data_IF_733853511602
#
_entry.id   IF_733853511602
#
_cell.length_a   1.000
_cell.length_b   1.000
_cell.length_c   1.000
_cell.angle_alpha   90.00
_cell.angle_beta   90.00
_cell.angle_gamma   90.00
#
_symmetry.space_group_name_H-M   'P 1'
#
loop_
_entity.id
_entity.type
_entity.pdbx_description
1 polymer ?
#
# COMPACT_ATOMS: atom_id res chain seq x y z
N UNK A 1 12.93 41.65 -10.05
CA UNK A 1 12.24 40.59 -8.89
C UNK A 1 12.83 41.62 -8.04
N UNK A 2 11.81 41.80 -7.01
CA UNK A 2 12.33 42.55 -5.62
C UNK A 2 12.25 40.97 -4.82
N UNK A 3 13.57 41.12 -4.08
CA UNK A 3 14.02 39.22 -3.51
C UNK A 3 12.99 39.75 -2.21
N UNK A 4 12.14 38.83 -2.24
CA UNK A 4 11.11 38.81 -0.90
C UNK A 4 11.85 38.29 0.28
N UNK A 5 12.14 39.63 1.15
CA UNK A 5 13.12 39.48 2.40
C UNK A 5 12.73 38.33 3.70
N UNK A 6 12.87 37.42 3.99
CA UNK A 6 12.35 36.27 4.76
C UNK A 6 12.27 36.97 6.26
N UNK A 7 12.53 38.12 6.18
CA UNK A 7 12.52 38.80 8.00
C UNK A 7 11.05 39.40 8.17
N UNK A 8 10.78 39.67 6.41
CA UNK A 8 8.91 40.35 6.66
C UNK A 8 8.19 38.84 6.97
N UNK A 9 8.48 38.15 6.42
CA UNK A 9 7.95 37.14 6.71
C UNK A 9 7.63 36.24 7.82
N UNK A 10 8.36 36.33 8.64
CA UNK A 10 8.74 35.88 10.16
C UNK A 10 7.97 36.81 11.00
N UNK A 11 8.73 38.09 10.73
CA UNK A 11 7.68 39.10 11.55
C UNK A 11 6.17 39.05 11.17
N UNK A 12 5.47 38.90 9.86
CA UNK A 12 3.80 38.95 10.05
C UNK A 12 3.81 37.84 11.00
N UNK A 13 4.12 36.45 10.62
CA UNK A 13 3.67 35.11 11.37
C UNK A 13 3.95 35.79 12.92
N UNK A 14 4.77 36.12 13.03
CA UNK A 14 4.85 36.19 14.70
C UNK A 14 3.83 37.59 15.16
N UNK A 15 3.23 38.64 14.21
CA UNK A 15 2.41 39.07 15.01
C UNK A 15 1.21 38.50 14.65
N UNK A 16 1.29 37.91 14.35
CA UNK A 16 -0.74 37.10 13.39
C UNK A 16 -0.54 36.39 14.95
N UNK A 17 0.41 35.29 15.20
CA UNK A 17 0.41 34.46 15.91
C UNK A 17 0.56 35.03 17.64
N UNK A 18 0.68 35.88 18.14
CA UNK A 18 1.02 36.71 19.26
C UNK A 18 -0.68 37.45 19.32
N UNK A 19 -0.93 37.76 18.19
CA UNK A 19 -2.38 38.71 17.90
C UNK A 19 -3.34 37.05 18.46
N UNK A 20 -3.22 35.99 17.74
CA UNK A 20 -4.02 34.89 17.91
C UNK A 20 -4.21 34.56 19.11
N UNK A 21 -2.67 34.20 20.07
CA UNK A 21 -2.52 33.82 21.19
C UNK A 21 -3.53 34.74 22.46
N UNK A 22 -2.97 36.00 22.26
CA UNK A 22 -3.86 36.93 22.91
C UNK A 22 -5.62 37.04 22.93
N UNK A 23 -6.06 37.28 21.48
CA UNK A 23 -7.43 36.78 21.41
C UNK A 23 -8.02 35.66 22.29
N UNK A 24 -7.06 34.01 22.24
CA UNK A 24 -6.94 33.06 23.24
C UNK A 24 -7.26 32.95 24.88
N UNK A 25 -6.33 34.09 24.95
CA UNK A 25 -6.21 34.51 26.08
C UNK A 25 -6.89 35.57 26.77
N UNK A 26 -7.81 35.90 25.95
CA UNK A 26 -8.92 37.41 26.42
C UNK A 26 -9.83 36.72 25.88
N UNK A 27 -10.53 35.41 26.13
CA UNK A 27 -11.58 34.35 25.83
C UNK A 27 -12.14 34.52 24.43
N UNK A 28 -11.91 35.43 23.29
CA UNK A 28 -12.55 35.62 21.91
C UNK A 28 -12.37 34.22 21.26
N UNK A 29 -11.16 33.68 21.58
CA UNK A 29 -11.44 32.57 20.37
C UNK A 29 -10.68 31.28 21.26
N UNK A 30 -12.10 30.29 21.10
CA UNK A 30 -12.07 28.74 21.69
C UNK A 30 -10.96 28.13 21.38
N UNK A 31 -10.52 28.27 19.84
CA UNK A 31 -9.68 27.29 19.53
C UNK A 31 -8.19 27.84 19.00
N UNK A 32 -7.62 28.98 19.03
CA UNK A 32 -7.32 29.82 18.48
C UNK A 32 -5.22 29.54 18.41
N UNK A 33 -5.36 28.37 19.53
CA UNK A 33 -4.00 27.24 19.28
C UNK A 33 -3.88 26.82 17.83
N UNK A 34 -5.02 26.47 17.35
CA UNK A 34 -5.49 25.36 16.53
C UNK A 34 -5.35 25.74 14.97
N UNK A 35 -6.02 26.83 15.32
CA UNK A 35 -5.87 27.99 14.25
C UNK A 35 -4.88 28.65 13.50
N UNK A 36 -3.61 29.08 14.57
CA UNK A 36 -2.40 29.18 14.69
C UNK A 36 -2.04 28.55 14.01
N UNK A 37 -1.51 27.33 14.44
CA UNK A 37 -0.93 26.53 14.07
C UNK A 37 -0.76 25.91 12.88
N UNK A 38 -2.35 25.37 12.37
CA UNK A 38 -2.91 25.08 11.53
C UNK A 38 -2.76 25.66 10.31
N UNK A 39 -2.69 27.08 10.24
CA UNK A 39 -2.72 28.09 9.41
C UNK A 39 -1.19 28.45 9.32
N UNK A 40 -0.39 28.11 10.25
CA UNK A 40 1.10 28.32 10.37
C UNK A 40 1.46 27.35 9.37
N UNK A 41 1.14 25.84 9.50
CA UNK A 41 1.44 24.73 8.90
C UNK A 41 1.04 24.96 7.24
N UNK A 42 -0.23 25.10 7.26
CA UNK A 42 -0.88 25.92 5.58
C UNK A 42 0.17 26.63 4.80
N UNK A 43 0.38 27.78 5.72
CA UNK A 43 1.02 28.70 5.20
C UNK A 43 2.42 28.62 4.41
N UNK A 44 3.08 27.64 5.70
CA UNK A 44 4.41 27.63 4.94
C UNK A 44 4.38 26.19 4.14
N UNK A 45 3.65 25.21 4.31
CA UNK A 45 3.49 24.54 3.36
C UNK A 45 3.34 25.15 1.90
N UNK A 46 2.01 25.98 2.05
CA UNK A 46 1.85 26.65 0.65
C UNK A 46 3.30 27.25 -0.28
N UNK A 47 3.73 28.11 0.72
CA UNK A 47 5.44 28.85 0.35
C UNK A 47 6.46 27.31 0.12
N UNK A 48 6.27 26.21 0.65
CA UNK A 48 7.14 25.18 -0.45
C UNK A 48 6.60 24.63 -2.17
N UNK A 49 5.41 24.92 -1.53
CA UNK A 49 3.99 24.16 -3.15
C UNK A 49 4.54 25.30 -3.72
N UNK A 50 5.29 26.40 -3.65
CA UNK A 50 5.77 27.77 -4.70
C UNK A 50 6.69 27.45 -5.85
N UNK A 51 7.73 26.79 -4.51
CA UNK A 51 8.82 26.29 -4.99
C UNK A 51 8.81 25.35 -6.63
N UNK A 52 7.82 24.80 -6.40
CA UNK A 52 7.88 23.18 -7.83
C UNK A 52 7.50 24.43 -9.02
N UNK A 53 7.12 25.89 -9.12
CA UNK A 53 7.24 26.58 -10.11
C UNK A 53 8.58 26.64 -10.79
N UNK A 54 9.08 26.87 -9.92
CA UNK A 54 10.31 26.90 -10.19
C UNK A 54 11.58 25.64 -10.27
N UNK A 55 10.89 24.50 -10.18
CA UNK A 55 11.44 23.35 -10.49
C UNK A 55 12.18 22.81 -9.68
N UNK A 56 11.76 22.89 -8.27
CA UNK A 56 12.44 22.52 -6.98
C UNK A 56 11.35 21.05 -6.73
N UNK A 57 11.48 20.19 -7.36
CA UNK A 57 10.69 18.75 -6.88
C UNK A 57 10.66 18.21 -6.00
N UNK A 58 11.54 18.13 -4.62
CA UNK A 58 11.72 18.50 -3.71
C UNK A 58 10.94 18.78 -2.53
N UNK A 59 10.49 20.15 -2.88
CA UNK A 59 9.89 20.85 -2.38
C UNK A 59 8.20 20.46 -2.12
N UNK A 60 7.77 19.34 -2.65
CA UNK A 60 6.91 18.64 -2.41
C UNK A 60 6.73 17.97 -1.65
N UNK A 61 7.51 17.41 -0.78
CA UNK A 61 7.38 16.89 0.32
C UNK A 61 7.15 17.61 1.48
N UNK A 62 7.77 18.11 2.08
CA UNK A 62 7.33 20.09 3.48
C UNK A 62 6.29 20.10 2.23
N UNK A 63 6.39 20.55 1.76
CA UNK A 63 5.01 21.24 1.14
C UNK A 63 3.49 20.61 1.29
N UNK A 64 3.19 19.62 1.02
CA UNK A 64 1.65 18.99 0.91
C UNK A 64 2.19 18.01 2.59
N UNK A 65 3.09 17.58 2.74
CA UNK A 65 3.44 17.54 4.12
C UNK A 65 2.74 18.33 5.35
N UNK A 66 3.18 19.21 4.85
CA UNK A 66 3.08 20.81 6.21
C UNK A 66 1.12 21.24 5.57
N UNK A 67 1.06 20.90 4.45
CA UNK A 67 -0.67 21.37 4.21
C UNK A 67 -1.21 20.42 4.87
N UNK A 68 -0.77 18.83 4.47
CA UNK A 68 -1.83 17.57 5.41
C UNK A 68 -1.67 18.08 6.87
N UNK A 69 -0.80 18.33 7.29
CA UNK A 69 -0.69 18.71 8.58
C UNK A 69 -1.45 19.82 9.13
N UNK A 70 -1.65 20.68 8.28
CA UNK A 70 -2.51 22.08 8.59
C UNK A 70 -3.63 22.03 8.55
N UNK A 71 -4.30 20.78 7.64
CA UNK A 71 -5.18 20.26 7.59
C UNK A 71 -6.25 19.56 8.25
N UNK A 72 -5.28 18.52 8.91
CA UNK A 72 -5.80 17.87 10.01
C UNK A 72 -5.91 18.59 11.54
N UNK A 73 -5.01 20.04 11.89
CA UNK A 73 -5.15 20.75 12.55
C UNK A 73 -6.37 21.43 13.15
N UNK A 74 -6.71 21.72 11.39
CA UNK A 74 -7.89 22.54 11.38
C UNK A 74 -9.22 21.88 10.95
N UNK A 75 -9.20 20.45 11.33
CA UNK A 75 -10.43 19.78 11.04
C UNK A 75 -11.68 20.41 11.65
N UNK A 76 -12.84 20.25 11.38
CA UNK A 76 -13.89 20.16 12.09
C UNK A 76 -13.85 18.62 12.65
N UNK A 77 -14.60 18.74 14.23
CA UNK A 77 -14.95 17.80 15.01
C UNK A 77 -15.40 16.54 14.33
N UNK A 78 -16.61 16.79 13.45
CA UNK A 78 -17.39 16.05 13.22
C UNK A 78 -16.50 15.13 11.83
N UNK A 79 -15.25 15.73 11.33
CA UNK A 79 -14.71 14.98 10.51
C UNK A 79 -13.28 14.17 11.26
N UNK A 80 -13.18 14.29 12.28
CA UNK A 80 -11.91 14.01 13.23
C UNK A 80 -11.45 12.42 12.80
N UNK A 81 -12.67 11.48 12.85
CA UNK A 81 -12.15 10.12 12.35
C UNK A 81 -11.06 9.99 10.88
N UNK A 82 -11.53 10.94 9.78
CA UNK A 82 -10.53 11.25 8.65
C UNK A 82 -9.18 11.92 9.01
N UNK A 83 -9.00 12.66 10.17
CA UNK A 83 -7.76 13.44 10.23
C UNK A 83 -6.36 12.68 9.70
N UNK A 84 -6.27 11.39 10.13
CA UNK A 84 -5.32 10.75 9.62
C UNK A 84 -5.16 10.30 8.44
N UNK A 85 -6.43 9.97 7.69
CA UNK A 85 -6.11 10.01 6.55
C UNK A 85 -5.83 11.19 5.47
N UNK A 86 -5.81 12.18 5.53
CA UNK A 86 -5.89 13.76 5.42
C UNK A 86 -4.61 13.87 5.21
N UNK A 87 -4.15 13.70 6.77
CA UNK A 87 -2.36 13.40 6.83
C UNK A 87 -1.92 12.84 5.88
N UNK A 88 -2.18 11.39 6.12
CA UNK A 88 -1.41 10.38 5.05
C UNK A 88 -1.37 10.56 3.64
N UNK A 89 -2.96 11.42 3.62
CA UNK A 89 -3.23 11.53 1.87
C UNK A 89 -1.99 13.05 1.60
N UNK A 90 -1.62 13.82 2.12
CA UNK A 90 -1.00 14.70 2.17
C UNK A 90 0.88 14.13 1.61
N UNK A 91 1.00 13.47 2.75
CA UNK A 91 2.24 12.88 2.52
C UNK A 91 2.20 11.99 0.81
N UNK A 92 1.36 11.50 1.00
CA UNK A 92 0.97 10.56 -0.51
C UNK A 92 1.34 11.45 -1.92
N UNK A 93 0.27 12.67 -1.64
CA UNK A 93 0.34 13.59 -2.81
C UNK A 93 1.35 13.69 -3.48
N UNK A 94 2.46 13.85 -2.28
CA UNK A 94 4.20 14.43 -2.26
C UNK A 94 4.57 13.53 -3.24
N UNK A 95 4.70 12.33 -3.09
CA UNK A 95 5.53 11.28 -3.72
C UNK A 95 4.36 10.95 -5.32
N UNK A 96 3.09 11.22 -5.27
CA UNK A 96 2.38 10.82 -6.38
C UNK A 96 3.12 12.52 -7.44
N UNK A 97 3.44 13.34 -6.73
CA UNK A 97 3.68 14.33 -7.34
C UNK A 97 5.12 14.55 -7.86
N UNK A 98 6.11 13.51 -7.10
CA UNK A 98 7.40 13.08 -7.52
C UNK A 98 7.13 11.87 -8.84
N UNK A 99 6.82 11.00 -9.34
CA UNK A 99 5.98 10.41 -9.70
C UNK A 99 5.92 10.52 -11.08
N UNK A 100 4.63 11.21 -10.97
CA UNK A 100 4.08 12.54 -12.47
C UNK A 100 5.10 13.25 -12.99
N UNK A 101 5.97 13.76 -11.96
CA UNK A 101 7.38 14.83 -12.64
C UNK A 101 8.22 14.06 -13.87
N UNK A 102 8.63 12.79 -13.30
CA UNK A 102 9.41 12.25 -14.25
C UNK A 102 8.93 10.33 -13.98
N UNK A 103 7.91 9.99 -14.44
CA UNK A 103 7.58 8.30 -14.62
C UNK A 103 9.04 7.98 -14.97
N UNK A 104 9.77 8.21 -15.14
CA UNK A 104 10.68 7.35 -15.75
C UNK A 104 11.70 7.19 -14.96
N UNK A 105 12.06 8.63 -14.29
CA UNK A 105 13.62 8.55 -13.53
C UNK A 105 12.96 8.08 -12.35
N UNK A 106 11.39 8.51 -11.79
CA UNK A 106 11.29 8.75 -10.45
C UNK A 106 9.85 8.19 -10.06
N UNK A 107 10.65 6.77 -10.73
CA UNK A 107 9.46 5.58 -10.68
C UNK A 107 9.23 4.89 -9.52
N UNK A 108 10.34 4.76 -8.27
CA UNK A 108 10.53 4.83 -7.29
C UNK A 108 9.49 5.03 -6.43
N UNK A 109 9.30 6.54 -6.45
CA UNK A 109 8.27 7.29 -6.03
C UNK A 109 6.29 6.77 -5.66
N UNK A 110 6.28 5.84 -6.70
CA UNK A 110 5.11 5.04 -7.30
C UNK A 110 4.90 4.21 -6.10
N UNK A 111 6.12 3.66 -5.47
CA UNK A 111 5.71 2.26 -3.93
C UNK A 111 5.44 2.92 -2.50
N UNK A 112 6.30 4.06 -2.44
CA UNK A 112 5.57 4.86 -1.14
C UNK A 112 4.19 6.07 -1.42
N UNK A 113 3.85 6.37 -2.28
CA UNK A 113 3.13 7.02 -3.04
C UNK A 113 1.64 6.06 -2.73
N UNK A 114 2.10 4.47 -3.26
CA UNK A 114 0.86 3.60 -3.28
C UNK A 114 0.37 3.34 -2.12
N UNK A 115 1.73 2.92 -0.88
CA UNK A 115 1.27 2.84 0.62
C UNK A 115 0.81 3.46 1.17
N UNK A 116 0.96 4.82 1.17
CA UNK A 116 0.34 5.67 1.89
C UNK A 116 -1.14 5.91 1.36
N UNK A 117 -1.05 5.61 0.10
CA UNK A 117 -2.46 6.10 -0.07
C UNK A 117 -3.41 5.02 0.33
N UNK A 118 -2.74 3.39 0.36
CA UNK A 118 -3.48 2.29 0.70
C UNK A 118 -3.66 2.55 2.33
N UNK A 119 -2.93 3.32 3.14
CA UNK A 119 -3.13 3.33 4.73
C UNK A 119 -4.00 4.38 4.55
N UNK A 120 -3.88 5.75 3.99
CA UNK A 120 -5.29 6.44 3.84
C UNK A 120 -6.60 6.00 3.66
N UNK A 121 -6.62 4.96 2.66
CA UNK A 121 -7.83 3.92 2.69
C UNK A 121 -7.86 3.45 3.39
N UNK A 122 -7.34 2.67 4.44
CA UNK A 122 -7.53 1.62 5.82
C UNK A 122 -8.59 2.83 6.50
N UNK A 123 -7.73 3.69 7.20
CA UNK A 123 -8.42 5.13 7.73
C UNK A 123 -9.85 5.31 7.33
N UNK A 124 -10.45 5.48 6.16
CA UNK A 124 -11.88 5.79 6.01
C UNK A 124 -12.37 4.69 5.98
N UNK A 125 -12.41 3.40 5.53
CA UNK A 125 -12.25 2.08 5.49
C UNK A 125 -13.01 2.07 7.00
N UNK A 126 -11.63 1.90 7.88
CA UNK A 126 -12.18 1.55 9.39
C UNK A 126 -13.43 1.88 10.09
N UNK A 127 -13.84 2.54 9.81
CA UNK A 127 -15.42 3.32 9.85
C UNK A 127 -16.46 2.63 9.28
N UNK A 128 -16.77 1.66 8.19
CA UNK A 128 -17.39 1.00 7.99
C UNK A 128 -17.10 -0.29 7.68
N UNK A 129 -15.83 -0.85 7.21
CA UNK A 129 -15.58 -2.12 6.69
C UNK A 129 -14.59 -2.60 7.17
N UNK A 130 -14.29 -2.57 8.16
CA UNK A 130 -13.01 -2.78 9.97
C UNK A 130 -12.65 -4.33 9.20
N UNK A 131 -13.40 -5.12 9.08
CA UNK A 131 -13.01 -6.63 8.50
C UNK A 131 -12.06 -6.59 6.95
N UNK A 132 -12.26 -5.65 6.39
CA UNK A 132 -11.40 -5.87 5.50
C UNK A 132 -10.16 -4.59 5.35
N UNK A 133 -10.08 -4.25 6.43
CA UNK A 133 -9.00 -2.90 6.32
C UNK A 133 -7.57 -4.00 6.31
N UNK A 134 -7.25 -5.25 6.38
CA UNK A 134 -6.21 -5.57 5.92
C UNK A 134 -5.72 -6.03 4.37
N UNK A 135 -6.92 -6.10 3.47
CA UNK A 135 -7.66 -7.02 2.40
C UNK A 135 -7.01 -5.44 1.56
N UNK A 136 -7.45 -3.96 1.65
CA UNK A 136 -7.52 -3.32 1.36
C UNK A 136 -6.06 -2.71 1.57
N UNK A 137 -5.33 -2.57 2.79
CA UNK A 137 -3.94 -2.13 2.69
C UNK A 137 -3.06 -3.29 2.13
N UNK A 138 -3.12 -4.31 2.26
CA UNK A 138 -1.93 -5.40 1.65
C UNK A 138 -2.49 -5.02 -0.15
N UNK A 139 -3.84 -5.46 -0.31
CA UNK A 139 -3.94 -5.02 -1.90
C UNK A 139 -3.51 -3.44 -2.53
N UNK A 140 -3.85 -3.11 -1.92
CA UNK A 140 -3.45 -1.45 -2.11
C UNK A 140 -1.66 -1.59 -2.63
N UNK A 141 -0.93 -1.91 -1.34
CA UNK A 141 0.70 -1.78 -1.75
C UNK A 141 0.69 -3.08 -2.43
N UNK A 142 -0.01 -3.93 -2.63
CA UNK A 142 0.06 -5.12 -4.10
C UNK A 142 0.01 -4.37 -5.37
N UNK A 143 -1.01 -3.62 -5.52
CA UNK A 143 -1.43 -2.85 -6.65
C UNK A 143 -0.23 -1.94 -7.37
N UNK A 144 0.54 -0.89 -6.23
CA UNK A 144 1.37 -0.03 -6.32
C UNK A 144 2.48 -0.47 -6.91
N UNK A 145 2.59 -1.94 -6.67
CA UNK A 145 3.76 -3.12 -7.11
C UNK A 145 3.56 -3.47 -8.39
N UNK A 146 2.47 -3.69 -9.00
CA UNK A 146 2.11 -3.91 -10.25
C UNK A 146 1.75 -2.53 -11.06
N UNK A 147 1.88 -1.35 -10.58
CA UNK A 147 2.06 -0.20 -11.05
C UNK A 147 3.57 0.15 -10.99
N UNK A 148 3.96 -0.41 -10.55
CA UNK A 148 6.02 -0.09 -10.81
C UNK A 148 6.31 -1.08 -12.05
N UNK A 149 5.95 -2.40 -11.74
CA UNK A 149 6.14 -3.09 -13.08
C UNK A 149 5.74 -2.75 -14.40
N UNK A 150 4.33 -2.04 -14.56
CA UNK A 150 3.91 -1.00 -15.50
C UNK A 150 4.28 0.06 -16.06
N UNK A 151 5.44 0.61 -15.14
CA UNK A 151 6.02 1.41 -15.97
C UNK A 151 7.56 1.17 -16.59
N UNK A 152 7.78 -0.08 -16.62
CA UNK A 152 9.22 -0.66 -17.36
C UNK A 152 9.53 -2.06 -17.52
N UNK A 153 8.39 -2.75 -18.14
CA UNK A 153 8.08 -4.69 -17.58
C UNK A 153 9.06 -5.31 -17.89
N UNK A 154 10.43 -4.93 -18.93
CA UNK A 154 11.38 -5.83 -18.84
C UNK A 154 12.72 -5.61 -17.82
N UNK A 155 12.34 -4.48 -17.33
CA UNK A 155 13.07 -3.81 -15.88
C UNK A 155 13.14 -4.17 -14.99
N UNK A 156 11.76 -3.95 -14.30
CA UNK A 156 10.99 -3.99 -13.37
C UNK A 156 9.79 -5.34 -13.07
N UNK A 157 10.12 -6.60 -13.94
CA UNK A 157 9.53 -7.88 -13.80
C UNK A 157 9.58 -7.95 -12.09
N UNK A 158 10.65 -7.46 -11.13
CA UNK A 158 10.48 -8.08 -10.09
C UNK A 158 9.47 -7.72 -9.08
N UNK A 159 8.90 -6.55 -9.88
CA UNK A 159 7.55 -5.78 -9.03
C UNK A 159 6.69 -6.56 -9.51
N UNK A 160 6.37 -7.72 -9.66
CA UNK A 160 5.59 -8.77 -10.17
C UNK A 160 5.39 -10.08 -9.01
N UNK A 161 6.78 -10.18 -8.25
CA UNK A 161 6.53 -11.22 -7.01
C UNK A 161 5.84 -10.01 -5.93
N UNK A 162 6.70 -9.27 -5.12
CA UNK A 162 5.52 -8.32 -4.13
C UNK A 162 4.40 -8.57 -4.41
N UNK A 163 4.42 -7.63 -5.93
CA UNK A 163 2.77 -7.79 -6.44
C UNK A 163 1.93 -8.73 -6.06
N UNK A 164 2.38 -9.66 -6.47
CA UNK A 164 1.28 -10.76 -6.44
C UNK A 164 0.70 -11.76 -5.11
N UNK A 165 2.32 -11.49 -4.11
CA UNK A 165 2.34 -12.23 -2.73
C UNK A 165 1.29 -11.28 -1.86
N UNK A 166 1.42 -10.01 -2.22
CA UNK A 166 0.80 -8.78 -1.29
C UNK A 166 -1.11 -8.97 -1.90
N UNK A 167 -1.37 -9.22 -2.79
CA UNK A 167 -2.54 -9.27 -3.84
C UNK A 167 -3.04 -10.82 -2.95
N UNK A 168 -2.57 -11.88 -3.12
CA UNK A 168 -2.52 -12.85 -2.33
C UNK A 168 -2.97 -13.03 -1.15
N UNK A 169 -2.78 -12.42 -0.08
CA UNK A 169 -1.86 -12.21 0.86
C UNK A 169 -3.98 -11.59 1.50
N UNK A 170 -4.47 -9.90 0.95
CA UNK A 170 -5.13 -9.88 0.28
C UNK A 170 -6.75 -10.37 0.44
N UNK A 171 -6.51 -11.70 -0.42
CA UNK A 171 -7.48 -11.97 -0.77
C UNK A 171 -7.43 -13.49 -0.07
N UNK A 172 -6.77 -13.85 0.95
CA UNK A 172 -7.05 -14.69 1.50
C UNK A 172 -6.96 -14.23 3.16
N UNK A 173 -6.82 -12.72 3.24
CA UNK A 173 -7.51 -12.18 4.72
C UNK A 173 -9.14 -12.13 4.29
N UNK A 174 -9.61 -11.90 2.92
CA UNK A 174 -11.03 -11.89 2.89
C UNK A 174 -11.53 -13.53 2.90
N UNK A 175 -10.91 -14.43 2.40
CA UNK A 175 -11.22 -15.71 2.52
C UNK A 175 -11.14 -16.12 4.04
N UNK A 176 -10.62 -16.08 4.56
CA UNK A 176 -10.39 -16.45 6.37
C UNK A 176 -11.63 -16.56 6.88
N UNK A 177 -12.10 -15.23 6.41
CA UNK A 177 -13.58 -15.21 7.51
C UNK A 177 -14.57 -16.08 6.92
N UNK A 178 -14.64 -16.68 5.68
CA UNK A 178 -15.33 -17.33 4.77
C UNK A 178 -15.42 -18.65 4.90
N UNK A 179 -13.91 -18.96 5.03
CA UNK A 179 -13.82 -20.16 4.26
C UNK A 179 -12.87 -21.29 6.58
N UNK A 180 -12.91 -20.57 7.47
CA UNK A 180 -11.41 -21.01 8.12
C UNK A 180 -9.87 -21.28 7.31
N UNK A 181 -9.48 -22.12 8.66
CA UNK A 181 -7.80 -21.77 8.68
C UNK A 181 -7.36 -22.08 7.64
N UNK A 182 -7.74 -24.03 7.52
CA UNK A 182 -7.20 -24.76 6.78
C UNK A 182 -6.94 -24.32 5.21
N UNK A 183 -8.58 -24.19 4.89
CA UNK A 183 -9.08 -24.06 3.71
C UNK A 183 -7.98 -22.55 3.32
N UNK A 184 -7.75 -21.68 3.59
CA UNK A 184 -7.00 -20.86 3.44
C UNK A 184 -6.00 -20.20 3.43
N UNK A 185 -4.93 -21.41 3.92
CA UNK A 185 -3.77 -21.92 3.74
C UNK A 185 -4.08 -22.49 2.06
N UNK A 186 -4.47 -23.21 1.72
CA UNK A 186 -5.00 -23.72 0.11
C UNK A 186 -5.03 -22.58 -0.69
N UNK A 187 -5.35 -21.67 -0.48
CA UNK A 187 -5.44 -20.02 -1.43
C UNK A 187 -4.48 -19.37 -1.35
N UNK A 188 -4.14 -19.37 -0.54
CA UNK A 188 -2.52 -18.51 -0.02
C UNK A 188 -1.82 -19.51 -1.17
N UNK A 189 -1.00 -20.49 -1.02
CA UNK A 189 -0.83 -21.61 -1.73
C UNK A 189 -0.70 -21.44 -3.43
N UNK A 190 -1.80 -21.65 -3.60
CA UNK A 190 -2.08 -21.41 -5.18
C UNK A 190 -2.42 -19.91 -5.75
N UNK A 191 -2.67 -18.48 -4.34
CA UNK A 191 -2.23 -17.49 -4.89
C UNK A 191 -0.80 -17.26 -5.35
N UNK A 192 -0.20 -17.68 -4.30
CA UNK A 192 1.62 -18.27 -4.83
C UNK A 192 1.83 -18.20 -5.84
N UNK A 193 1.38 -19.55 -6.44
CA UNK A 193 1.58 -20.50 -7.52
C UNK A 193 0.88 -19.09 -9.20
N UNK A 194 -0.09 -18.63 -8.31
CA UNK A 194 -0.52 -17.37 -10.23
C UNK A 194 0.45 -16.39 -10.22
N UNK A 195 1.38 -15.73 -8.75
CA UNK A 195 2.26 -15.08 -8.69
C UNK A 195 3.81 -15.39 -9.63
N UNK A 196 4.11 -17.23 -9.11
CA UNK A 196 4.76 -17.22 -9.92
C UNK A 196 5.00 -17.62 -11.72
N UNK A 197 3.87 -18.00 -11.91
CA UNK A 197 3.69 -18.18 -12.80
C UNK A 197 2.64 -17.04 -13.94
N UNK A 198 2.51 -15.67 -13.03
CA UNK A 198 2.81 -14.69 -13.62
C UNK A 198 4.02 -14.21 -14.34
N UNK A 199 5.20 -14.59 -13.50
CA UNK A 199 6.46 -14.01 -13.68
C UNK A 199 6.44 -15.18 -14.44
N UNK A 200 6.94 -16.35 -14.48
CA UNK A 200 7.31 -16.92 -15.98
C UNK A 200 7.05 -16.32 -17.06
N UNK A 201 5.31 -16.44 -17.26
CA UNK A 201 4.90 -16.14 -18.77
C UNK A 201 5.12 -14.61 -18.53
N UNK A 202 5.11 -13.62 -18.13
CA UNK A 202 5.03 -12.19 -18.65
C UNK A 202 6.98 -11.57 -18.45
N UNK A 203 7.80 -12.12 -17.13
CA UNK A 203 9.01 -11.70 -17.60
C UNK A 203 9.78 -12.64 -18.50
N UNK A 204 9.25 -14.03 -18.41
CA UNK A 204 9.54 -14.67 -19.79
C UNK A 204 10.54 -15.56 -18.51
N UNK A 205 10.91 -15.70 -17.61
CA UNK A 205 11.80 -16.40 -17.01
C UNK A 205 11.41 -17.81 -16.58
N UNK A 206 12.35 -18.73 -16.53
CA UNK A 206 12.16 -20.18 -17.21
C UNK A 206 11.61 -20.86 -15.64
N UNK A 207 12.99 -20.36 -14.36
CA UNK A 207 13.12 -20.51 -13.40
C UNK A 207 11.93 -20.40 -12.23
N UNK A 208 10.84 -19.33 -13.13
CA UNK A 208 9.65 -19.07 -12.15
C UNK A 208 8.57 -20.42 -12.30
N UNK A 209 8.61 -21.42 -13.31
CA UNK A 209 8.02 -22.54 -13.50
C UNK A 209 7.87 -23.66 -12.32
N UNK A 210 8.82 -23.50 -11.72
CA UNK A 210 9.38 -24.79 -10.77
C UNK A 210 8.57 -24.29 -9.80
N UNK A 211 8.80 -23.07 -8.61
CA UNK A 211 8.13 -22.69 -7.42
C UNK A 211 6.38 -22.73 -8.04
N UNK A 212 6.07 -22.10 -9.31
CA UNK A 212 4.86 -22.18 -9.55
C UNK A 212 3.92 -23.53 -9.49
N UNK A 213 4.56 -24.92 -9.91
CA UNK A 213 4.46 -26.19 -9.37
C UNK A 213 4.25 -26.46 -8.65
N UNK A 214 5.28 -26.80 -7.73
CA UNK A 214 5.43 -26.66 -6.22
C UNK A 214 3.80 -26.56 -6.17
N UNK A 215 4.15 -24.56 -5.58
CA UNK A 215 3.21 -24.32 -4.81
C UNK A 215 1.71 -24.26 -5.42
N UNK A 216 1.80 -24.61 -6.65
CA UNK A 216 0.33 -25.20 -7.24
C UNK A 216 -0.38 -26.68 -6.85
N UNK A 217 0.31 -27.29 -6.57
CA UNK A 217 0.28 -28.69 -5.90
C UNK A 217 -0.18 -28.41 -4.78
N UNK A 218 0.65 -27.47 -4.15
CA UNK A 218 -0.16 -27.71 -2.41
C UNK A 218 -0.95 -26.63 -2.09
N UNK A 219 -1.34 -26.32 -3.57
CA UNK A 219 -2.48 -25.17 -3.84
C UNK A 219 -3.73 -25.94 -3.85
N UNK A 220 -3.47 -27.11 -4.67
CA UNK A 220 -4.75 -27.98 -4.61
C UNK A 220 -5.11 -28.82 -3.67
N UNK A 221 -4.03 -29.25 -3.34
CA UNK A 221 -4.15 -30.19 -2.39
C UNK A 221 -4.62 -29.48 -1.16
N UNK A 222 -4.30 -28.80 -0.30
CA UNK A 222 -4.89 -27.23 0.77
C UNK A 222 -6.67 -27.20 -0.07
N UNK A 223 -6.76 -26.89 -0.89
CA UNK A 223 -8.26 -26.77 -1.34
C UNK A 223 -9.05 -27.77 -1.89
N UNK A 224 -8.63 -28.84 -2.01
CA UNK A 224 -9.25 -30.58 -2.25
C UNK A 224 -9.45 -30.82 -0.92
N UNK A 225 -8.62 -31.02 0.00
CA UNK A 225 -9.05 -30.95 1.48
C UNK A 225 -10.88 -30.11 1.68
N UNK A 226 -10.38 -29.28 1.36
CA UNK A 226 -12.36 -28.62 1.42
C UNK A 226 -13.64 -29.88 1.21
N UNK A 227 -13.20 -30.85 0.24
CA UNK A 227 -13.98 -31.35 -0.86
C UNK A 227 -13.74 -33.06 0.03
N UNK A 228 -13.42 -32.95 1.42
CA UNK A 228 -13.20 -34.46 2.02
C UNK A 228 -12.20 -34.88 1.13
N UNK A 229 -11.59 -34.86 0.02
CA UNK A 229 -10.84 -35.99 -0.47
C UNK A 229 -9.50 -36.40 0.15
N UNK A 230 -9.17 -35.48 0.95
CA UNK A 230 -7.72 -35.65 1.96
C UNK A 230 -7.75 -36.82 2.26
N UNK A 231 -9.15 -37.84 2.49
CA UNK A 231 -8.41 -39.04 3.16
C UNK A 231 -8.80 -40.04 2.42
N UNK A 232 -8.82 -39.59 1.25
CA UNK A 232 -9.03 -40.80 -0.27
C UNK A 232 -7.24 -40.26 -0.77
N UNK A 233 -6.84 -39.55 -0.82
CA UNK A 233 -5.52 -39.28 -1.73
C UNK A 233 -3.78 -40.22 -0.83
N UNK A 234 -4.30 -40.42 0.93
CA UNK A 234 -3.39 -41.12 1.04
C UNK A 234 -3.32 -42.54 0.88
N UNK A 235 -5.05 -42.86 0.41
CA UNK A 235 -5.50 -44.38 -0.18
C UNK A 235 -4.73 -44.15 -1.43
N UNK A 236 -5.07 -43.39 -2.28
CA UNK A 236 -4.44 -43.05 -3.52
C UNK A 236 -2.95 -43.30 -3.77
N UNK A 237 -2.37 -42.83 -3.13
CA UNK A 237 -0.65 -42.70 -3.09
C UNK A 237 -0.32 -44.09 -2.50
N UNK A 238 -0.85 -44.50 -1.23
CA UNK A 238 -0.51 -46.24 -1.07
C UNK A 238 -0.70 -47.05 -2.25
N UNK A 239 -1.78 -47.05 -3.21
CA UNK A 239 -2.23 -48.02 -4.10
C UNK A 239 -0.90 -47.47 -5.19
N UNK A 240 -0.74 -46.36 -6.06
CA UNK A 240 0.24 -45.71 -6.66
C UNK A 240 1.60 -46.40 -6.34
N UNK A 241 2.37 -46.16 -4.77
CA UNK A 241 3.67 -47.17 -4.44
C UNK A 241 3.22 -47.96 -4.52
N UNK A 242 2.49 -48.67 -4.14
CA UNK A 242 2.27 -50.45 -4.13
C UNK A 242 2.22 -50.78 -5.76
N UNK A 243 1.52 -50.11 -6.38
CA UNK A 243 1.44 -50.52 -7.90
C UNK A 243 2.53 -50.25 -8.66
N UNK A 244 3.57 -49.19 -8.49
CA UNK A 244 4.93 -49.28 -9.09
C UNK A 244 5.68 -50.31 -7.82
N UNK A 245 5.62 -50.29 -6.98
CA UNK A 245 6.78 -51.33 -6.64
C UNK A 245 6.38 -53.07 -7.32
N UNK A 246 5.28 -53.03 -7.67
CA UNK A 246 4.82 -54.65 -8.30
C UNK A 246 4.64 -54.43 -9.50
N UNK A 247 4.83 -53.23 -10.21
CA UNK A 247 5.62 -52.97 -11.85
C UNK A 247 7.07 -53.42 -11.79
N UNK A 248 7.60 -52.45 -10.90
CA UNK A 248 9.10 -52.53 -10.95
C UNK A 248 9.80 -54.25 -10.59
N UNK A 249 9.04 -54.86 -9.71
CA UNK A 249 9.53 -56.29 -9.55
C UNK A 249 9.19 -57.26 -10.66
N UNK A 250 7.76 -57.33 -11.37
CA UNK A 250 7.72 -57.64 -12.55
C UNK A 250 8.63 -57.38 -14.35
N UNK A 251 9.11 -56.30 -14.21
CA UNK A 251 9.75 -55.98 -15.51
C UNK A 251 11.02 -56.03 -15.06
N UNK A 252 11.65 -56.35 -13.58
CA UNK A 252 12.91 -56.99 -13.76
C UNK A 252 13.96 -58.12 -13.48
N UNK A 253 12.37 -58.88 -14.02
CA UNK A 253 12.68 -60.26 -14.44
C UNK A 253 12.25 -60.45 -15.91
#
# INVERSE_FOLDING_TARGET
>A
MKRFDPRIVFGLLLLVGGGLALAQALGYLKNASDIFWGGLFLAVGLVFLTLLFGGHWWSAFPGFTLVGLGALILLPNSLDEFGGAIFLGGIALSFWYVYFTSRIERWWALIPAGVLTALALVVVASSKFEEYSGAVFLGGIGLAFFGVYLTNTSERWWALIPGGVLSTLAGVTIAAEKFGDFQTAGFFFFGLALTFLLVAVLARTSWAYWPAAVLGVMGILGIAALLDFANYIWAFFLIAAGGFVLFRYFTQK
#
